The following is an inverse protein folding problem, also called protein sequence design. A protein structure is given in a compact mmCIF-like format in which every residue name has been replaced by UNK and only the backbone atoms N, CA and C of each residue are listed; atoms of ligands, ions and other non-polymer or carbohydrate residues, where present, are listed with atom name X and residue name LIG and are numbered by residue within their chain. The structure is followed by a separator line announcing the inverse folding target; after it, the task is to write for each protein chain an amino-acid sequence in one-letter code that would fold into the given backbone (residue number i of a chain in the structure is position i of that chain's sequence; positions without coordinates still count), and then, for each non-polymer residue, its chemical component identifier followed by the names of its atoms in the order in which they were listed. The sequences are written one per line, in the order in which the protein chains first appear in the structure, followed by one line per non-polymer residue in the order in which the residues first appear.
data_IF_234739021416
#
_entry.id   IF_234739021416
#
_cell.length_a   1.000
_cell.length_b   1.000
_cell.length_c   1.000
_cell.angle_alpha   90.00
_cell.angle_beta   90.00
_cell.angle_gamma   90.00
#
_symmetry.space_group_name_H-M   'P 1'
#
loop_
_entity.id
_entity.type
_entity.pdbx_description
1 polymer ?
#
# COMPACT_ATOMS: atom_id res chain seq x y z
N UNK A 1 -21.53 -0.77 -5.13
CA UNK A 1 -20.39 -0.62 -4.00
C UNK A 1 -19.38 0.02 -4.70
N UNK A 2 -18.80 -0.29 -5.89
CA UNK A 2 -17.47 0.78 -6.38
C UNK A 2 -17.53 2.38 -6.15
N UNK A 3 -18.81 2.90 -6.11
CA UNK A 3 -19.41 4.09 -5.87
C UNK A 3 -18.84 5.00 -4.73
N UNK A 4 -19.18 4.01 -3.63
CA UNK A 4 -18.93 4.27 -2.09
C UNK A 4 -17.13 4.28 -1.92
N UNK A 5 -16.02 3.60 -2.73
CA UNK A 5 -14.64 3.02 -2.05
C UNK A 5 -14.38 4.60 -3.09
N UNK A 6 -14.57 5.02 -4.83
CA UNK A 6 -14.19 6.10 -5.42
C UNK A 6 -14.52 6.99 -4.54
N UNK A 7 -15.84 8.15 -4.14
CA UNK A 7 -16.06 8.40 -3.39
C UNK A 7 -15.18 8.76 -2.21
N UNK A 8 -14.94 7.60 -1.39
CA UNK A 8 -13.95 7.74 -0.16
C UNK A 8 -12.82 8.07 -0.76
N UNK A 9 -12.40 7.63 -1.91
CA UNK A 9 -10.79 7.81 -2.37
C UNK A 9 -10.59 9.22 -2.70
N UNK A 10 -11.64 9.53 -3.55
CA UNK A 10 -11.79 10.67 -4.23
C UNK A 10 -11.82 12.17 -2.83
N UNK A 11 -12.15 12.14 -1.73
CA UNK A 11 -12.57 12.34 -0.97
C UNK A 11 -10.88 12.51 0.06
N UNK A 12 -9.95 11.71 0.24
CA UNK A 12 -9.31 11.06 1.12
C UNK A 12 -8.04 11.98 0.17
N UNK A 13 -8.02 11.46 -1.18
CA UNK A 13 -6.89 12.22 -2.39
C UNK A 13 -7.42 14.14 -2.16
N UNK A 14 -8.11 14.54 -2.39
CA UNK A 14 -8.34 15.84 -2.80
C UNK A 14 -7.63 16.10 -1.13
N UNK A 15 -8.38 15.49 0.35
CA UNK A 15 -8.02 16.59 1.51
C UNK A 15 -6.44 16.47 1.53
N UNK A 16 -5.68 15.21 1.29
CA UNK A 16 -4.55 15.03 0.90
C UNK A 16 -3.40 15.90 0.15
N UNK A 17 -4.00 16.22 -0.94
CA UNK A 17 -3.55 17.48 -1.96
C UNK A 17 -3.85 18.63 -1.02
N UNK A 18 -4.88 19.05 -0.57
CA UNK A 18 -5.45 20.30 0.16
C UNK A 18 -4.17 20.52 1.31
N UNK A 19 -3.77 19.29 1.63
CA UNK A 19 -3.10 19.63 2.80
C UNK A 19 -1.44 19.67 2.55
N UNK A 20 -0.83 19.18 1.52
CA UNK A 20 0.35 18.96 1.20
C UNK A 20 0.68 20.22 0.12
N UNK A 21 -0.21 21.11 -0.06
CA UNK A 21 -0.42 22.06 -1.14
C UNK A 21 -0.13 21.85 -2.59
N UNK A 22 -0.19 20.62 -2.64
CA UNK A 22 0.44 20.03 -3.81
C UNK A 22 -0.01 19.01 -4.37
N UNK A 23 -0.65 18.72 -5.47
CA UNK A 23 -1.53 17.18 -5.86
C UNK A 23 -0.54 16.15 -5.69
N UNK A 24 -1.14 15.07 -5.30
CA UNK A 24 -0.69 13.74 -5.30
C UNK A 24 -0.84 12.61 -6.28
N UNK A 25 0.16 11.76 -6.33
CA UNK A 25 0.04 10.46 -7.21
C UNK A 25 -1.69 10.05 -6.54
N UNK A 26 -2.46 9.23 -7.40
CA UNK A 26 -3.95 8.61 -7.05
C UNK A 26 -3.41 7.37 -6.01
N UNK A 27 -3.96 7.45 -4.76
CA UNK A 27 -4.53 5.90 -4.07
C UNK A 27 -5.80 5.73 -3.79
N UNK A 28 -6.15 4.17 -3.68
CA UNK A 28 -7.11 3.68 -3.54
C UNK A 28 -7.59 3.81 -1.83
N UNK A 29 -8.91 4.15 -1.44
CA UNK A 29 -8.73 4.25 0.30
C UNK A 29 -10.02 3.56 0.03
N UNK A 30 -9.95 2.72 1.38
CA UNK A 30 -11.16 1.98 2.51
C UNK A 30 -11.23 2.87 3.39
N UNK A 31 -12.32 2.96 3.93
CA UNK A 31 -12.17 2.96 5.82
C UNK A 31 -12.09 1.42 6.16
N UNK A 32 -11.09 1.29 7.57
CA UNK A 32 -11.00 0.02 8.16
C UNK A 32 -12.10 0.45 9.81
N UNK A 33 -13.33 0.37 9.27
CA UNK A 33 -14.00 0.66 10.34
C UNK A 33 -13.76 -0.45 10.76
N UNK A 34 -13.25 -2.02 10.94
CA UNK A 34 -13.68 -3.29 11.97
C UNK A 34 -12.39 -3.01 12.81
N UNK A 35 -11.88 -2.06 12.66
CA UNK A 35 -10.68 -1.44 13.80
C UNK A 35 -11.51 -1.48 14.81
N UNK A 36 -12.63 -0.85 14.62
CA UNK A 36 -13.59 0.06 15.96
C UNK A 36 -14.29 -1.42 16.86
N UNK A 37 -14.02 -2.54 16.72
CA UNK A 37 -14.27 -3.62 17.37
C UNK A 37 -13.25 -4.23 18.16
N UNK A 38 -11.77 -4.13 17.63
CA UNK A 38 -10.86 -4.55 18.24
C UNK A 38 -10.14 -3.41 19.04
N UNK A 39 -9.82 -3.77 20.65
CA UNK A 39 -8.96 -2.32 21.46
C UNK A 39 -7.26 -2.33 21.10
N UNK A 40 -7.42 -2.93 19.87
CA UNK A 40 -5.77 -3.13 19.52
C UNK A 40 -5.42 -1.85 18.42
N UNK A 41 -6.38 -1.94 18.04
CA UNK A 41 -6.35 -0.65 16.42
C UNK A 41 -7.26 0.43 16.58
N UNK A 42 -6.38 1.52 16.14
CA UNK A 42 -7.87 2.49 16.09
C UNK A 42 -8.24 2.79 15.02
N UNK A 43 -9.92 3.40 14.15
CA UNK A 43 -9.88 3.53 12.76
C UNK A 43 -9.04 4.33 12.03
N UNK A 44 -8.57 3.77 10.88
CA UNK A 44 -7.60 4.40 10.34
C UNK A 44 -8.02 4.12 8.51
N UNK A 45 -7.88 5.27 7.83
CA UNK A 45 -8.03 5.42 6.18
C UNK A 45 -7.19 4.17 5.66
N UNK A 46 -7.22 2.89 5.43
CA UNK A 46 -6.24 2.30 4.58
C UNK A 46 -6.08 2.36 3.14
N UNK A 47 -4.77 3.11 2.62
CA UNK A 47 -4.24 3.51 1.20
C UNK A 47 -3.99 2.02 0.66
N UNK A 48 -4.32 2.20 -0.93
CA UNK A 48 -3.16 1.27 -1.48
C UNK A 48 -2.82 1.66 -2.75
N UNK A 49 -1.48 2.01 -3.14
CA UNK A 49 -0.94 2.39 -4.27
C UNK A 49 -1.64 1.48 -5.42
N UNK A 50 -1.52 1.93 -6.86
CA UNK A 50 -2.53 1.05 -7.56
C UNK A 50 -1.52 0.17 -8.11
N UNK A 51 -2.04 -1.63 -7.82
CA UNK A 51 -1.08 -2.53 -8.15
C UNK A 51 -0.65 -3.01 -9.45
N UNK A 52 -1.11 -2.08 -10.22
CA UNK A 52 -0.32 -2.44 -12.03
C UNK A 52 0.74 -1.30 -12.18
N UNK A 53 1.24 -0.63 -11.02
CA UNK A 53 2.46 0.13 -11.13
C UNK A 53 3.71 -0.64 -10.84
N UNK A 54 4.80 -0.51 -11.39
CA UNK A 54 6.06 -1.09 -10.62
C UNK A 54 6.45 -1.02 -9.44
N UNK A 55 7.48 -2.05 -8.83
CA UNK A 55 7.85 -2.10 -7.66
C UNK A 55 8.66 -0.54 -7.62
N UNK A 56 9.21 0.24 -7.90
CA UNK A 56 10.09 0.74 -8.84
C UNK A 56 9.29 2.02 -8.78
N UNK A 57 8.15 2.51 -9.48
CA UNK A 57 7.17 3.17 -9.52
C UNK A 57 5.97 3.72 -8.11
N UNK A 58 5.57 2.63 -7.50
CA UNK A 58 4.60 2.31 -6.69
C UNK A 58 5.82 2.84 -5.30
N UNK A 59 7.04 2.27 -5.19
CA UNK A 59 7.86 2.75 -4.22
C UNK A 59 8.18 4.59 -4.45
N UNK A 60 8.06 5.15 -5.48
CA UNK A 60 8.05 6.77 -5.95
C UNK A 60 6.92 7.37 -5.62
N UNK A 61 5.33 6.67 -5.46
CA UNK A 61 4.30 7.17 -5.09
C UNK A 61 4.23 7.51 -3.91
N UNK A 62 4.73 5.96 -2.93
CA UNK A 62 4.54 6.03 -1.65
C UNK A 62 5.76 7.19 -0.96
N UNK A 63 6.84 7.22 -1.47
CA UNK A 63 7.74 8.24 -1.13
C UNK A 63 7.33 9.16 -1.31
N UNK A 64 6.63 10.20 -2.32
CA UNK A 64 6.26 11.39 -2.45
C UNK A 64 5.17 11.35 -1.61
N UNK A 65 4.32 10.27 -1.22
CA UNK A 65 3.06 10.70 -0.36
C UNK A 65 3.82 10.73 1.43
N UNK A 66 4.68 9.92 1.78
CA UNK A 66 5.01 10.41 2.73
C UNK A 66 6.21 11.65 3.24
N UNK A 67 6.84 12.16 1.87
CA UNK A 67 7.10 13.60 2.13
C UNK A 67 6.50 14.70 2.09
N UNK A 68 5.35 14.22 1.21
CA UNK A 68 4.13 15.72 1.17
C UNK A 68 3.80 15.94 2.76
N UNK A 69 3.11 14.59 2.98
CA UNK A 69 2.40 14.83 4.49
C UNK A 69 3.18 14.58 6.10
N UNK A 70 4.70 14.42 5.85
CA UNK A 70 5.60 13.90 6.77
C UNK A 70 5.24 12.51 7.70
N UNK A 71 4.47 11.79 6.69
CA UNK A 71 4.16 10.34 7.23
C UNK A 71 5.53 9.50 7.83
N UNK A 72 5.15 9.00 8.65
CA UNK A 72 6.45 8.22 9.34
C UNK A 72 6.18 6.60 9.26
N UNK A 73 7.27 5.83 8.71
CA UNK A 73 7.66 4.61 8.21
C UNK A 73 6.43 3.73 9.63
N UNK A 74 6.08 2.84 9.27
CA UNK A 74 5.19 2.09 10.09
C UNK A 74 5.08 0.44 9.85
N UNK A 75 6.08 0.44 8.17
CA UNK A 75 6.50 -0.82 8.63
C UNK A 75 6.82 -2.05 9.69
N UNK A 76 5.59 -3.18 9.22
CA UNK A 76 5.90 -4.04 10.03
C UNK A 76 6.53 -5.23 9.70
N UNK A 77 7.77 -6.45 10.33
CA UNK A 77 8.52 -6.82 9.82
C UNK A 77 8.00 -8.31 8.71
N UNK A 78 6.58 -8.29 8.86
CA UNK A 78 5.36 -8.87 8.20
C UNK A 78 5.50 -8.70 6.46
N UNK A 79 4.76 -7.04 7.06
CA UNK A 79 4.98 -6.72 5.67
C UNK A 79 6.08 -6.25 4.89
N UNK A 80 7.57 -6.04 5.34
CA UNK A 80 8.57 -6.24 5.08
C UNK A 80 8.90 -7.27 4.19
N UNK A 81 8.60 -8.34 5.09
CA UNK A 81 8.87 -9.98 4.63
C UNK A 81 8.46 -10.10 3.15
N UNK A 82 6.98 -9.75 3.19
CA UNK A 82 6.12 -9.80 2.01
C UNK A 82 6.29 -8.77 0.90
N UNK A 83 7.53 -7.91 1.09
CA UNK A 83 8.32 -7.16 0.14
C UNK A 83 7.27 -5.41 0.08
N UNK A 84 5.91 -5.74 0.99
CA UNK A 84 5.12 -4.17 1.57
C UNK A 84 6.43 -3.12 2.25
N UNK A 85 5.63 -1.87 1.92
CA UNK A 85 6.00 -0.73 2.69
C UNK A 85 5.07 0.29 3.37
N UNK A 86 5.39 -0.04 4.28
CA UNK A 86 3.81 1.32 5.35
C UNK A 86 4.30 2.72 5.43
N UNK A 87 3.37 3.58 5.27
CA UNK A 87 3.60 4.70 6.12
C UNK A 87 1.96 4.99 6.60
N UNK A 88 2.66 5.94 7.71
CA UNK A 88 1.15 6.45 8.54
C UNK A 88 1.33 7.89 8.89
N UNK A 89 -0.15 8.63 9.24
CA UNK A 89 0.23 10.13 9.17
C UNK A 89 -1.09 10.41 9.91
N UNK A 90 -1.52 11.86 10.18
CA UNK A 90 -2.77 12.26 10.36
C UNK A 90 -3.55 13.05 9.44
N UNK A 91 -4.86 12.98 8.93
CA UNK A 91 -5.23 13.95 7.75
C UNK A 91 -6.30 14.57 8.54
N UNK A 92 -5.92 15.49 9.09
CA UNK A 92 -7.25 16.11 9.78
C UNK A 92 -6.85 15.46 11.25
N UNK A 93 -8.29 15.22 11.49
CA UNK A 93 -8.49 14.19 12.87
C UNK A 93 -8.43 12.81 12.90
N UNK A 94 -8.42 12.13 11.28
CA UNK A 94 -8.25 10.79 10.71
C UNK A 94 -6.96 10.24 11.09
N UNK A 95 -6.74 8.90 11.38
CA UNK A 95 -5.18 8.84 10.83
C UNK A 95 -5.46 7.43 9.26
N UNK A 96 -4.24 7.96 8.58
CA UNK A 96 -4.20 7.35 7.22
C UNK A 96 -2.89 6.72 7.29
N UNK A 97 -3.07 4.99 6.79
CA UNK A 97 -2.43 4.51 6.62
C UNK A 97 -1.62 4.23 5.03
N UNK A 98 -0.98 4.50 4.53
CA UNK A 98 -0.69 4.01 3.06
C UNK A 98 0.65 2.95 3.24
N UNK A 99 -0.13 2.07 2.07
CA UNK A 99 0.88 0.58 2.02
C UNK A 99 0.80 0.74 0.24
N UNK A 100 2.34 0.05 0.24
CA UNK A 100 2.67 -0.23 -1.18
C UNK A 100 3.46 -1.80 -1.51
N UNK A 101 3.16 -2.38 -2.63
CA UNK A 101 4.13 -3.55 -2.53
C UNK A 101 5.54 -2.41 -3.62
N UNK A 102 6.29 -2.87 -2.65
CA UNK A 102 7.81 -2.20 -3.37
C UNK A 102 8.84 -2.70 -3.79
N UNK A 103 8.60 -4.06 -3.53
CA UNK A 103 9.53 -5.29 -3.59
C UNK A 103 8.67 -6.31 -4.24
N UNK A 104 8.67 -6.83 -5.55
CA UNK A 104 8.33 -7.65 -6.02
C UNK A 104 8.87 -9.16 -5.48
N UNK A 105 8.68 -9.99 -4.54
CA UNK A 105 9.24 -10.75 -3.74
C UNK A 105 9.36 -11.85 -5.62
N UNK A 106 10.67 -12.15 -6.37
CA UNK A 106 10.35 -12.64 -7.54
C UNK A 106 9.46 -13.54 -7.86
N UNK A 107 8.48 -14.06 -8.34
CA UNK A 107 8.05 -15.15 -8.75
C UNK A 107 9.24 -16.01 -8.90
N UNK A 108 9.43 -16.85 -8.21
CA UNK A 108 10.47 -18.41 -8.30
C UNK A 108 9.32 -18.81 -7.31
N UNK A 109 8.48 -20.06 -8.03
CA UNK A 109 8.93 -20.81 -8.54
C UNK A 109 7.96 -21.47 -9.97
N UNK A 110 8.70 -21.11 -10.82
CA UNK A 110 8.21 -21.86 -12.01
C UNK A 110 9.18 -23.21 -11.95
N UNK A 111 8.48 -24.36 -10.98
CA UNK A 111 9.34 -25.68 -10.99
C UNK A 111 8.71 -26.42 -12.39
N UNK A 112 10.28 -26.11 -12.59
CA UNK A 112 10.30 -26.80 -14.59
C UNK A 112 10.83 -28.17 -13.97
N UNK A 113 9.68 -29.49 -14.59
CA UNK A 113 10.08 -30.60 -14.06
C UNK A 113 11.44 -31.00 -14.62
N UNK A 114 12.34 -31.29 -13.98
CA UNK A 114 13.54 -32.18 -14.94
C UNK A 114 13.39 -33.57 -15.42
N UNK A 115 14.14 -33.10 -16.80
CA UNK A 115 14.11 -34.38 -17.68
C UNK A 115 14.53 -35.24 -16.72
N UNK A 116 14.12 -36.18 -16.68
CA UNK A 116 15.15 -38.03 -15.96
C UNK A 116 15.70 -37.99 -17.62
N UNK A 117 16.83 -38.26 -17.20
CA UNK A 117 17.81 -38.68 -18.44
C UNK A 117 17.82 -40.06 -18.07
N UNK A 118 17.31 -40.70 -18.51
CA UNK A 118 17.68 -42.42 -18.22
C UNK A 118 19.17 -42.65 -19.14
N UNK A 119 20.13 -42.79 -19.09
CA UNK A 119 21.27 -43.67 -19.34
C UNK A 119 21.60 -44.87 -18.59
N UNK A 120 20.71 -45.81 -19.55
CA UNK A 120 21.12 -47.27 -20.14
C UNK A 120 22.37 -47.25 -20.60
N UNK A 121 23.90 -47.68 -19.99
CA UNK A 121 24.85 -48.90 -20.30
C UNK A 121 25.57 -49.08 -19.72
#
# INVERSE_FOLDING_TARGET
MMAAIDAVSDLVNSRAADTAGEPLPPATWLWDCCARFTAAHQPEFRGTIHPDLSAAEANAHLSRWARALDMVDTTTPDEAAEGRRSYSATLGAATIRLTAAIDTLASATETQPLPILTNMS
#
